data_IF_385643448784
#
_entry.id   IF_385643448784
#
_cell.length_a   1.000
_cell.length_b   1.000
_cell.length_c   1.000
_cell.angle_alpha   90.00
_cell.angle_beta   90.00
_cell.angle_gamma   90.00
#
_symmetry.space_group_name_H-M   'P 1'
#
loop_
_entity.id
_entity.type
_entity.pdbx_description
1 polymer ?
#
# COMPACT_ATOMS: atom_id res chain seq x y z
N UNK A 1 0.79 19.06 17.04
CA UNK A 1 1.21 18.95 17.83
C UNK A 1 2.43 17.11 17.86
N UNK A 2 3.57 17.11 17.35
CA UNK A 2 4.30 16.12 17.58
C UNK A 2 4.65 16.01 19.52
N UNK A 3 4.33 15.57 20.06
CA UNK A 3 5.04 15.49 21.63
C UNK A 3 6.17 14.46 21.08
N UNK A 4 7.43 15.01 20.87
CA UNK A 4 8.43 14.29 21.20
C UNK A 4 8.98 13.89 22.61
N UNK A 5 8.45 12.45 22.63
CA UNK A 5 8.96 11.81 24.65
C UNK A 5 10.66 11.66 24.41
N UNK A 6 11.36 11.79 25.18
CA UNK A 6 12.90 11.02 24.77
C UNK A 6 12.71 10.47 24.22
N UNK A 7 13.03 10.51 23.21
CA UNK A 7 13.35 9.55 21.72
C UNK A 7 15.18 9.07 21.70
N UNK A 8 15.39 7.93 22.80
CA UNK A 8 16.38 7.17 22.54
C UNK A 8 16.93 6.97 21.21
N UNK A 9 18.21 7.74 20.95
CA UNK A 9 18.82 7.65 19.67
C UNK A 9 19.21 6.24 18.90
N UNK A 10 18.99 5.10 19.83
CA UNK A 10 19.15 3.54 20.21
C UNK A 10 17.79 3.04 19.17
N UNK A 11 16.60 3.94 19.78
CA UNK A 11 15.29 3.76 19.17
C UNK A 11 15.31 4.01 17.45
N UNK A 12 15.53 5.53 17.49
CA UNK A 12 15.79 5.97 16.24
C UNK A 12 16.61 5.36 14.90
N UNK A 13 17.54 4.82 15.19
CA UNK A 13 18.68 3.96 14.90
C UNK A 13 18.35 2.06 14.16
N UNK A 14 17.50 1.70 15.45
CA UNK A 14 16.45 0.35 15.20
C UNK A 14 15.09 0.49 14.26
N UNK A 15 14.33 1.83 14.53
CA UNK A 15 13.43 1.83 13.41
C UNK A 15 13.81 2.31 12.13
N UNK A 16 15.11 3.13 11.80
CA UNK A 16 15.03 3.61 10.52
C UNK A 16 15.79 2.59 9.57
N UNK A 17 16.25 0.91 10.33
CA UNK A 17 16.47 -0.04 9.47
C UNK A 17 15.56 -1.08 9.85
N UNK A 18 14.26 -1.20 10.15
CA UNK A 18 13.41 -1.87 10.19
C UNK A 18 13.09 -1.78 8.75
N UNK A 19 12.07 -2.58 8.13
CA UNK A 19 11.51 -3.22 7.02
C UNK A 19 11.26 -4.67 7.25
N UNK A 20 10.44 -4.62 5.64
CA UNK A 20 9.93 -5.92 5.78
C UNK A 20 10.88 -6.53 4.38
N UNK A 21 10.74 -7.78 4.00
CA UNK A 21 11.34 -8.47 3.12
C UNK A 21 10.21 -9.84 2.57
N UNK A 22 9.82 -9.94 1.44
CA UNK A 22 9.80 -8.73 0.50
C UNK A 22 9.55 -7.44 0.71
N UNK A 23 9.84 -6.37 0.16
CA UNK A 23 9.48 -4.94 0.61
C UNK A 23 8.00 -4.60 -0.03
N UNK A 24 7.62 -5.74 -1.67
CA UNK A 24 7.06 -5.85 -2.36
C UNK A 24 6.04 -6.89 -2.26
N UNK A 25 4.81 -6.87 -2.02
CA UNK A 25 3.64 -7.98 -1.66
C UNK A 25 2.87 -7.89 -3.38
N UNK A 26 2.40 -9.14 -3.51
CA UNK A 26 1.64 -9.48 -4.83
C UNK A 26 0.30 -9.87 -4.30
N UNK A 27 -0.52 -8.70 -5.05
CA UNK A 27 -1.66 -9.35 -4.19
C UNK A 27 -2.77 -10.31 -5.02
N UNK A 28 -2.53 -11.14 -6.23
CA UNK A 28 -3.66 -12.11 -6.41
C UNK A 28 -2.48 -13.22 -6.18
N UNK A 29 -1.73 -13.15 -4.89
CA UNK A 29 -0.63 -14.38 -4.74
C UNK A 29 -1.85 -15.18 -3.76
N UNK A 30 -2.62 -14.22 -2.60
CA UNK A 30 -3.02 -14.15 -1.40
C UNK A 30 -2.14 -14.37 -0.15
N UNK A 31 -2.71 -15.02 0.98
CA UNK A 31 -1.23 -15.08 1.83
C UNK A 31 -0.09 -14.68 1.74
N UNK A 32 0.79 -13.74 2.15
CA UNK A 32 1.95 -12.95 1.73
C UNK A 32 2.75 -13.73 2.89
N UNK A 33 3.95 -14.59 2.79
CA UNK A 33 5.09 -14.89 3.86
C UNK A 33 6.22 -13.31 3.66
N UNK A 34 6.09 -12.89 4.82
CA UNK A 34 7.75 -12.15 4.43
C UNK A 34 8.16 -12.32 5.38
N UNK A 35 9.73 -11.24 6.05
CA UNK A 35 10.39 -11.13 6.86
C UNK A 35 10.15 -10.21 7.48
N UNK A 36 9.68 -9.71 9.18
CA UNK A 36 10.62 -8.24 9.74
C UNK A 36 11.68 -8.36 9.80
N UNK A 37 12.57 -7.56 9.11
CA UNK A 37 14.02 -7.40 9.33
C UNK A 37 14.20 -6.41 11.20
N UNK A 38 15.26 -7.22 11.56
CA UNK A 38 14.96 -5.71 12.51
C UNK A 38 16.52 -5.89 13.07
N UNK A 39 17.53 -4.88 13.04
CA UNK A 39 18.63 -4.61 13.63
C UNK A 39 19.27 -4.01 15.03
N UNK A 40 20.02 -4.46 15.40
CA UNK A 40 20.76 -4.19 16.86
C UNK A 40 21.88 -3.24 16.35
N UNK A 41 21.50 -1.61 16.95
CA UNK A 41 23.15 -1.06 16.87
C UNK A 41 23.64 -0.89 17.98
N UNK A 42 23.22 -1.64 18.84
CA UNK A 42 23.92 -1.56 20.06
C UNK A 42 24.96 -2.95 20.51
N UNK A 43 25.97 -2.91 20.90
CA UNK A 43 26.73 -3.51 21.67
C UNK A 43 26.83 -4.94 22.70
N UNK A 44 24.72 -4.76 22.90
CA UNK A 44 24.34 -5.60 24.14
C UNK A 44 23.20 -6.49 22.93
N UNK A 45 22.83 -7.83 24.05
CA UNK A 45 21.59 -8.31 22.85
C UNK A 45 20.36 -7.90 23.40
N UNK A 46 19.53 -7.43 22.71
CA UNK A 46 18.40 -7.41 22.87
C UNK A 46 17.28 -8.26 22.95
N UNK A 47 16.17 -8.22 23.39
CA UNK A 47 15.09 -9.16 23.41
C UNK A 47 13.81 -8.58 24.27
N UNK A 48 12.44 -8.57 23.16
CA UNK A 48 11.67 -8.26 23.74
C UNK A 48 10.54 -8.68 22.06
N UNK A 49 10.00 -7.99 21.77
CA UNK A 49 8.46 -8.27 21.16
C UNK A 49 8.22 -6.88 20.05
N UNK A 50 7.25 -6.97 18.96
CA UNK A 50 6.70 -6.24 17.89
C UNK A 50 5.68 -6.35 17.99
N UNK A 51 4.85 -5.52 17.76
CA UNK A 51 3.05 -5.35 17.61
C UNK A 51 3.10 -4.64 16.30
N UNK A 52 3.03 -5.29 15.37
CA UNK A 52 2.45 -4.86 13.88
C UNK A 52 0.59 -4.70 13.89
N UNK A 53 0.24 -3.46 13.60
CA UNK A 53 -1.10 -3.20 13.43
C UNK A 53 -1.43 -2.63 12.18
N UNK A 54 -2.44 -3.66 11.78
CA UNK A 54 -2.93 -3.56 10.57
C UNK A 54 -4.09 -3.49 10.51
N UNK A 55 -4.20 -2.85 9.03
CA UNK A 55 -5.84 -2.21 8.38
C UNK A 55 -6.98 -3.23 8.52
N UNK A 56 -8.15 -2.83 8.88
CA UNK A 56 -9.15 -3.74 9.27
C UNK A 56 -9.57 -4.87 7.50
N UNK A 57 -9.66 -5.99 7.87
CA UNK A 57 -9.79 -7.17 7.43
C UNK A 57 -8.49 -7.59 7.05
N UNK A 58 -7.57 -7.37 7.29
CA UNK A 58 -6.25 -8.11 7.22
C UNK A 58 -5.57 -8.85 8.79
N UNK A 59 -4.77 -9.63 8.72
CA UNK A 59 -4.41 -10.10 9.96
C UNK A 59 -3.05 -10.46 9.54
N UNK A 60 -2.07 -10.95 11.04
CA UNK A 60 -0.53 -11.04 10.78
C UNK A 60 -0.46 -11.98 11.78
N UNK A 61 0.47 -13.47 10.99
CA UNK A 61 0.55 -14.06 12.34
C UNK A 61 2.38 -14.52 12.41
N UNK A 62 2.91 -14.17 13.47
CA UNK A 62 2.28 -14.27 14.51
C UNK A 62 1.71 -12.60 15.09
N UNK A 63 1.02 -12.19 15.64
CA UNK A 63 0.23 -10.72 15.90
C UNK A 63 1.55 -9.89 16.72
N UNK A 64 2.25 -10.62 17.30
CA UNK A 64 3.36 -10.27 18.56
C UNK A 64 4.44 -11.19 18.17
N UNK A 65 5.08 -10.95 17.04
CA UNK A 65 6.19 -11.81 17.40
C UNK A 65 7.19 -11.62 18.20
N UNK A 66 8.38 -12.44 18.65
CA UNK A 66 9.17 -12.29 19.89
C UNK A 66 10.34 -12.32 19.48
N UNK A 67 11.23 -11.17 19.51
CA UNK A 67 12.44 -11.01 18.86
C UNK A 67 13.82 -11.48 20.07
N UNK A 68 14.69 -12.05 19.52
CA UNK A 68 15.92 -11.97 20.01
C UNK A 68 17.25 -11.40 19.12
N UNK A 69 17.95 -10.58 19.35
CA UNK A 69 19.00 -9.84 18.59
C UNK A 69 20.02 -9.24 19.27
N UNK A 70 20.80 -10.32 18.69
CA UNK A 70 22.53 -10.32 19.51
C UNK A 70 23.00 -8.76 18.79
N UNK A 71 24.38 -8.70 19.54
CA UNK A 71 24.94 -7.68 19.55
C UNK A 71 25.33 -7.17 18.43
N UNK A 72 24.90 -5.92 17.55
CA UNK A 72 24.93 -5.81 16.09
C UNK A 72 24.56 -6.56 14.57
N UNK A 73 23.94 -7.90 15.11
CA UNK A 73 23.00 -8.05 14.52
C UNK A 73 21.51 -7.86 13.76
N UNK A 74 21.27 -8.93 13.20
CA UNK A 74 20.12 -8.51 12.33
C UNK A 74 19.00 -9.70 12.38
N UNK A 75 17.95 -9.66 12.67
CA UNK A 75 17.35 -10.59 12.44
C UNK A 75 15.93 -10.97 11.77
N UNK A 76 15.54 -12.11 11.69
CA UNK A 76 14.70 -12.42 10.07
C UNK A 76 13.42 -12.57 11.08
N UNK A 77 12.46 -12.09 11.16
CA UNK A 77 11.03 -12.86 11.93
C UNK A 77 10.00 -12.97 10.71
N UNK A 78 9.70 -14.27 10.82
CA UNK A 78 9.20 -14.67 9.77
C UNK A 78 7.25 -14.33 10.09
N UNK A 79 6.73 -13.94 9.22
CA UNK A 79 4.96 -13.08 9.81
C UNK A 79 4.58 -13.71 8.31
N UNK A 80 3.16 -13.81 8.81
CA UNK A 80 2.35 -14.37 7.58
C UNK A 80 1.27 -12.90 7.50
N UNK A 81 1.27 -12.30 6.46
CA UNK A 81 -0.25 -11.19 6.28
C UNK A 81 -0.90 -12.24 5.61
N UNK A 82 -2.39 -12.07 5.75
CA UNK A 82 -3.51 -12.21 5.15
C UNK A 82 -4.41 -11.58 4.94
N UNK A 83 -5.43 -11.13 4.27
CA UNK A 83 -6.56 -10.48 4.25
C UNK A 83 -7.96 -11.00 3.47
N UNK A 84 -9.13 -10.37 3.75
CA UNK A 84 -10.19 -11.31 3.41
C UNK A 84 -10.28 -10.30 2.42
N UNK A 85 -10.03 -9.08 2.31
CA UNK A 85 -9.74 -8.04 1.64
C UNK A 85 -8.97 -7.64 0.51
N UNK A 86 -9.07 -7.66 -0.59
CA UNK A 86 -7.57 -7.30 -1.25
C UNK A 86 -7.14 -6.01 -1.09
N UNK A 87 -6.20 -5.53 -0.90
CA UNK A 87 -5.80 -4.03 -0.39
C UNK A 87 -5.89 -3.55 -1.66
N UNK A 88 -5.39 -2.38 -1.41
CA UNK A 88 -5.37 -1.28 -2.92
C UNK A 88 -3.63 -1.42 -3.20
N UNK A 89 -3.45 -1.32 -4.14
CA UNK A 89 -2.19 -1.77 -4.99
C UNK A 89 -1.45 0.03 -5.18
N UNK A 90 -0.55 0.04 -4.37
CA UNK A 90 0.13 1.05 -3.76
C UNK A 90 0.59 0.94 -2.73
N UNK A 91 2.13 1.96 -2.42
CA UNK A 91 2.28 2.32 -1.24
C UNK A 91 1.44 2.23 -0.08
N UNK A 92 2.01 1.38 1.26
CA UNK A 92 0.90 1.41 2.24
C UNK A 92 2.05 1.68 3.70
N UNK A 93 1.39 2.33 4.81
CA UNK A 93 2.35 2.22 5.69
C UNK A 93 1.47 1.44 7.04
N UNK A 94 2.53 0.73 7.19
CA UNK A 94 1.90 -0.27 8.77
C UNK A 94 2.37 0.37 9.86
N UNK A 95 1.81 0.33 10.93
CA UNK A 95 2.36 1.36 12.34
C UNK A 95 2.68 -0.03 13.26
N UNK A 96 3.84 0.26 13.45
CA UNK A 96 4.45 -0.73 14.57
C UNK A 96 4.74 -0.25 16.19
N UNK A 97 4.86 -0.91 16.87
CA UNK A 97 5.28 -0.85 18.15
C UNK A 97 6.15 -2.10 18.51
N UNK A 98 7.52 -1.31 18.77
CA UNK A 98 8.38 -2.28 19.37
C UNK A 98 8.86 -1.90 20.90
N UNK A 99 8.75 -2.89 21.40
CA UNK A 99 9.29 -3.07 23.19
C UNK A 99 10.77 -4.26 23.32
N UNK A 100 11.74 -3.18 23.62
CA UNK A 100 13.06 -4.07 23.38
C UNK A 100 13.69 -4.11 24.86
N UNK A 101 14.13 -5.09 25.87
CA UNK A 101 14.79 -5.13 26.61
C UNK A 101 16.35 -5.80 26.90
N UNK A 102 17.24 -4.72 27.57
CA UNK A 102 18.72 -4.79 27.45
C UNK A 102 18.68 -4.39 29.37
N UNK A 103 20.13 -3.49 29.31
CA UNK A 103 20.36 -2.62 30.43
C UNK A 103 18.92 -1.70 30.68
N UNK A 104 17.96 -1.34 30.01
CA UNK A 104 16.73 -0.44 30.08
C UNK A 104 15.72 -1.03 28.86
N UNK A 105 14.50 -0.20 29.47
CA UNK A 105 13.01 -0.85 28.32
C UNK A 105 13.28 -0.08 27.06
N UNK A 106 13.72 -0.12 25.98
CA UNK A 106 13.47 0.82 24.50
C UNK A 106 12.16 0.65 24.14
N UNK A 107 11.14 1.54 24.09
CA UNK A 107 9.80 1.64 23.47
C UNK A 107 9.66 2.44 22.61
N UNK A 108 9.23 2.24 21.54
CA UNK A 108 8.78 3.43 20.20
C UNK A 108 8.14 2.72 19.34
N UNK A 109 7.23 3.82 19.23
CA UNK A 109 5.96 3.32 17.63
C UNK A 109 6.43 4.15 16.28
N UNK A 110 6.36 2.95 15.39
CA UNK A 110 7.32 3.65 14.14
C UNK A 110 6.55 3.12 13.12
N UNK A 111 6.55 3.40 11.75
CA UNK A 111 5.81 2.90 10.65
C UNK A 111 7.03 2.03 9.86
N UNK A 112 6.44 1.08 9.02
CA UNK A 112 7.30 0.22 8.17
C UNK A 112 6.61 0.34 6.58
N UNK A 113 7.37 0.91 5.36
CA UNK A 113 6.27 0.67 4.16
C UNK A 113 6.58 -0.78 3.97
N UNK A 114 5.54 -0.78 2.72
CA UNK A 114 5.27 -1.77 2.54
C UNK A 114 4.54 -1.62 0.88
N UNK A 115 5.01 -1.93 -0.28
CA UNK A 115 4.26 -1.82 -1.51
C UNK A 115 3.77 -3.44 -1.96
N UNK A 116 2.07 -2.69 -2.10
CA UNK A 116 1.50 -3.90 -2.52
C UNK A 116 1.09 -3.55 -4.26
N UNK A 117 1.55 -4.79 -5.05
CA UNK A 117 1.40 -4.78 -6.54
C UNK A 117 0.52 -5.73 -6.86
N UNK A 118 -0.14 -5.21 -7.93
CA UNK A 118 -0.59 -6.53 -8.67
C UNK A 118 0.32 -6.78 -10.01
N UNK A 119 0.63 -7.84 -10.25
CA UNK A 119 1.55 -8.00 -10.76
C UNK A 119 0.70 -9.08 -12.29
N UNK A 120 -0.16 -8.82 -12.07
CA UNK A 120 -0.94 -9.72 -13.14
C UNK A 120 -1.62 -8.59 -14.48
N UNK A 121 -1.75 -7.17 -13.59
CA UNK A 121 -2.57 -6.30 -14.15
C UNK A 121 -1.67 -4.86 -13.75
N UNK A 122 -1.60 -4.50 -15.01
CA UNK A 122 -0.83 -2.94 -15.12
C UNK A 122 -1.47 -1.78 -15.50
N UNK A 123 -1.35 -0.80 -14.70
CA UNK A 123 -2.67 0.28 -14.58
C UNK A 123 -1.92 1.62 -14.69
N UNK A 124 -1.76 2.32 -15.61
CA UNK A 124 -1.31 3.57 -15.82
C UNK A 124 -2.27 4.52 -16.29
N UNK A 125 -2.05 5.91 -15.46
CA UNK A 125 -3.09 6.50 -15.66
C UNK A 125 -2.47 8.07 -16.11
N UNK A 126 -3.31 8.64 -17.17
CA UNK A 126 -3.29 10.24 -17.25
C UNK A 126 -4.73 11.05 -16.96
N UNK A 127 -3.81 12.15 -17.46
CA UNK A 127 -5.01 13.44 -17.08
C UNK A 127 -4.86 14.48 -18.05
N UNK A 128 -6.53 15.17 -18.36
CA UNK A 128 -6.08 16.38 -19.40
C UNK A 128 -7.00 17.07 -18.79
N UNK A 129 -7.12 18.70 -18.79
CA UNK A 129 -7.83 19.56 -19.08
C UNK A 129 -8.71 19.39 -19.93
N UNK A 130 -10.23 19.65 -19.72
CA UNK A 130 -11.09 19.78 -21.02
C UNK A 130 -12.50 21.19 -20.68
N UNK A 131 -12.62 21.31 -22.43
CA UNK A 131 -13.96 21.89 -22.13
C UNK A 131 -15.26 21.18 -22.48
N UNK A 132 -16.38 21.26 -22.62
CA UNK A 132 -17.39 20.58 -22.97
C UNK A 132 -17.63 21.31 -24.36
N UNK A 133 -18.12 20.85 -25.27
CA UNK A 133 -18.14 21.34 -26.58
C UNK A 133 -19.84 21.55 -26.52
N UNK A 134 -20.46 21.03 -25.50
CA UNK A 134 -22.06 21.40 -25.62
C UNK A 134 -22.37 22.95 -24.77
N UNK A 135 -21.87 22.97 -23.32
CA UNK A 135 -22.06 23.88 -22.89
C UNK A 135 -20.56 24.97 -22.54
N UNK A 136 -19.62 24.82 -23.22
CA UNK A 136 -18.36 25.50 -22.59
C UNK A 136 -17.85 25.02 -21.20
N UNK A 137 -18.73 23.96 -20.74
CA UNK A 137 -17.64 23.84 -19.07
C UNK A 137 -16.35 23.26 -19.05
N UNK A 138 -15.53 23.80 -17.82
CA UNK A 138 -14.51 23.35 -17.92
C UNK A 138 -14.75 21.66 -17.14
N UNK A 139 -13.71 21.02 -17.28
CA UNK A 139 -13.69 19.65 -16.81
C UNK A 139 -12.38 19.09 -16.68
N UNK A 140 -12.62 17.75 -16.30
CA UNK A 140 -10.95 16.77 -16.73
C UNK A 140 -11.43 15.63 -17.07
N UNK A 141 -10.45 14.94 -18.57
CA UNK A 141 -10.57 14.00 -18.75
C UNK A 141 -9.44 12.91 -18.06
N UNK A 142 -10.03 11.36 -17.55
CA UNK A 142 -8.93 10.97 -17.07
C UNK A 142 -8.97 9.57 -18.13
N UNK A 143 -7.58 9.25 -18.25
CA UNK A 143 -7.54 7.89 -19.42
C UNK A 143 -6.60 7.25 -18.57
N UNK A 144 -7.29 5.94 -18.20
CA UNK A 144 -6.72 4.66 -17.45
C UNK A 144 -6.41 3.73 -18.42
N UNK A 145 -5.20 3.31 -18.69
CA UNK A 145 -4.97 2.21 -19.17
C UNK A 145 -4.76 0.61 -18.32
N UNK A 146 -5.15 -0.31 -18.67
CA UNK A 146 -4.72 -1.59 -17.86
C UNK A 146 -4.52 -2.18 -19.27
N UNK A 147 -3.43 -3.06 -18.48
CA UNK A 147 -2.53 -4.40 -19.33
C UNK A 147 -2.34 -5.75 -19.12
N UNK A 148 -3.29 -6.66 -19.15
CA UNK A 148 -3.13 -8.15 -18.47
C UNK A 148 -1.58 -8.61 -18.95
N UNK A 149 -0.77 -8.62 -17.54
CA UNK A 149 0.39 -9.45 -17.82
C UNK A 149 -0.06 -10.67 -17.53
N UNK A 150 -1.26 -11.09 -16.85
CA UNK A 150 -1.99 -12.99 -16.67
C UNK A 150 -1.35 -13.81 -17.69
N UNK A 151 -2.06 -14.75 -17.27
CA UNK A 151 -1.83 -15.86 -18.19
C UNK A 151 -3.83 -16.70 -18.72
N UNK A 152 -4.67 -15.56 -18.48
CA UNK A 152 -6.33 -15.61 -18.26
C UNK A 152 -6.68 -14.97 -18.69
N UNK A 153 -7.40 -14.54 -19.44
CA UNK A 153 -8.34 -13.75 -20.01
C UNK A 153 -9.30 -13.41 -18.91
N UNK A 154 -9.58 -11.87 -18.55
CA UNK A 154 -10.36 -11.10 -17.04
C UNK A 154 -11.43 -10.25 -17.73
N UNK A 155 -12.45 -10.26 -16.96
CA UNK A 155 -13.65 -9.56 -17.16
C UNK A 155 -13.15 -8.44 -15.96
N UNK A 156 -13.18 -7.26 -16.38
CA UNK A 156 -12.72 -6.11 -15.19
C UNK A 156 -14.13 -5.16 -15.44
N UNK A 157 -13.95 -4.65 -14.55
CA UNK A 157 -14.63 -3.50 -14.38
C UNK A 157 -13.45 -1.86 -13.72
N UNK A 158 -13.35 -0.98 -14.58
CA UNK A 158 -12.69 0.26 -14.37
C UNK A 158 -13.77 1.16 -13.76
N UNK A 159 -14.10 2.05 -12.57
CA UNK A 159 -14.08 3.25 -11.79
C UNK A 159 -13.64 4.16 -11.89
N UNK A 160 -14.04 5.31 -12.43
CA UNK A 160 -13.63 7.01 -11.82
C UNK A 160 -13.99 7.28 -11.10
N UNK A 161 -13.83 7.57 -9.57
CA UNK A 161 -14.31 8.19 -8.71
C UNK A 161 -14.32 9.65 -8.11
N UNK A 162 -14.35 10.59 -8.56
CA UNK A 162 -14.45 12.01 -8.60
C UNK A 162 -14.70 12.59 -7.24
N UNK A 163 -14.09 12.84 -5.81
CA UNK A 163 -15.01 13.05 -4.73
C UNK A 163 -15.86 14.71 -5.29
N UNK A 164 -17.10 14.19 -4.09
CA UNK A 164 -17.96 15.24 -4.87
C UNK A 164 -18.61 16.01 -6.23
N UNK A 165 -17.81 15.14 -7.33
CA UNK A 165 -18.06 15.41 -8.81
C UNK A 165 -18.58 13.58 -9.30
N UNK A 166 -18.71 13.19 -8.46
CA UNK A 166 -19.48 11.40 -9.22
C UNK A 166 -17.85 10.14 -9.49
N UNK A 167 -19.31 9.67 -9.87
CA UNK A 167 -18.42 8.01 -10.29
C UNK A 167 -18.68 7.38 -11.51
N UNK A 168 -17.84 7.17 -12.25
CA UNK A 168 -18.52 6.90 -13.56
C UNK A 168 -17.58 5.65 -13.74
N UNK A 169 -18.42 4.49 -14.51
CA UNK A 169 -17.96 3.39 -14.64
C UNK A 169 -17.81 2.18 -16.37
N UNK A 170 -16.95 1.86 -16.49
CA UNK A 170 -16.45 1.28 -17.94
C UNK A 170 -16.12 -0.21 -17.56
N UNK A 171 -17.37 -1.13 -18.31
CA UNK A 171 -17.03 -2.44 -18.45
C UNK A 171 -15.49 -3.16 -19.41
N UNK A 172 -14.39 -3.61 -18.98
CA UNK A 172 -13.90 -4.50 -20.56
C UNK A 172 -14.21 -5.85 -20.09
N UNK A 173 -14.35 -6.71 -21.31
CA UNK A 173 -14.65 -7.63 -21.36
C UNK A 173 -13.50 -9.06 -22.07
N UNK A 174 -12.95 -9.64 -21.44
CA UNK A 174 -12.27 -11.07 -21.88
C UNK A 174 -10.75 -10.32 -22.06
N UNK A 175 -10.63 -9.23 -21.63
CA UNK A 175 -9.39 -8.63 -21.68
C UNK A 175 -7.71 -9.99 -21.88
N UNK A 176 -7.49 -9.98 -23.41
CA UNK A 176 -6.01 -11.33 -23.21
C UNK A 176 -5.31 -11.21 -22.68
N UNK A 177 -4.67 -12.32 -21.99
CA UNK A 177 -3.15 -12.23 -22.05
C UNK A 177 -2.29 -11.16 -22.49
N UNK A 178 -1.54 -10.33 -22.22
CA UNK A 178 -0.65 -9.22 -23.29
C UNK A 178 -1.36 -8.32 -23.42
N UNK A 179 -2.79 -7.93 -23.81
CA UNK A 179 -3.71 -6.88 -24.30
C UNK A 179 -3.92 -6.04 -23.29
N UNK A 180 -4.32 -4.78 -23.80
CA UNK A 180 -4.27 -3.56 -23.49
C UNK A 180 -5.57 -3.00 -23.75
N UNK A 181 -6.61 -2.32 -22.66
CA UNK A 181 -7.37 -1.70 -22.84
C UNK A 181 -7.45 0.01 -22.36
N UNK A 182 -8.13 1.18 -23.06
CA UNK A 182 -8.04 2.33 -22.10
C UNK A 182 -9.53 2.71 -22.08
N UNK A 183 -9.66 3.13 -20.97
CA UNK A 183 -10.88 3.62 -20.82
C UNK A 183 -11.15 5.53 -20.11
N UNK A 184 -11.46 5.98 -20.89
CA UNK A 184 -11.60 7.16 -20.58
C UNK A 184 -13.01 7.95 -19.46
N UNK A 185 -12.89 8.34 -18.48
CA UNK A 185 -14.34 9.22 -17.68
C UNK A 185 -13.96 10.89 -17.84
N UNK A 186 -14.84 11.67 -17.58
CA UNK A 186 -15.04 12.71 -17.99
C UNK A 186 -15.93 13.38 -16.65
N UNK A 187 -15.06 14.18 -15.68
CA UNK A 187 -15.76 14.67 -14.79
C UNK A 187 -15.75 16.61 -15.37
N UNK A 188 -17.21 17.28 -15.40
CA UNK A 188 -17.38 18.48 -15.58
C UNK A 188 -17.51 19.00 -14.18
N UNK A 189 -17.02 20.06 -13.77
CA UNK A 189 -16.74 21.14 -12.75
C UNK A 189 -15.71 22.64 -12.55
N UNK A 190 -15.80 23.31 -11.74
CA UNK A 190 -15.27 23.98 -11.71
C UNK A 190 -13.65 23.90 -11.10
N UNK A 191 -12.40 24.11 -12.40
CA UNK A 191 -11.31 23.52 -12.21
C UNK A 191 -10.79 24.02 -10.45
N UNK A 192 -10.78 24.86 -9.91
CA UNK A 192 -10.49 25.34 -8.45
C UNK A 192 -10.74 24.01 -7.49
N UNK A 193 -11.96 23.33 -7.75
CA UNK A 193 -12.71 22.45 -6.92
C UNK A 193 -12.27 20.99 -7.64
N UNK A 194 -12.28 21.13 -8.68
CA UNK A 194 -11.62 19.83 -9.11
C UNK A 194 -9.85 19.40 -9.07
N UNK A 195 -8.62 20.69 -9.13
CA UNK A 195 -7.50 20.78 -8.61
C UNK A 195 -7.34 20.33 -7.10
N UNK A 196 -8.32 20.09 -6.09
CA UNK A 196 -8.83 19.99 -4.64
C UNK A 196 -8.94 18.47 -4.58
N UNK A 197 -9.42 18.07 -5.65
CA UNK A 197 -10.21 16.63 -5.16
C UNK A 197 -9.20 15.75 -5.80
N UNK A 198 -9.28 14.69 -4.77
CA UNK A 198 -8.55 13.48 -4.90
C UNK A 198 -9.63 12.34 -6.68
N UNK A 199 -9.37 12.11 -7.20
CA UNK A 199 -9.51 10.84 -8.35
C UNK A 199 -8.79 10.14 -7.99
N UNK A 200 -9.78 8.42 -7.83
CA UNK A 200 -9.35 7.44 -7.79
C UNK A 200 -9.90 6.53 -8.77
N UNK A 201 -9.07 5.63 -9.56
CA UNK A 201 -9.18 4.41 -10.59
C UNK A 201 -9.10 3.22 -9.81
N UNK A 202 -10.16 2.92 -9.52
CA UNK A 202 -10.61 1.49 -9.15
C UNK A 202 -10.52 0.66 -10.23
N UNK A 203 -9.93 -0.62 -9.88
CA UNK A 203 -10.50 -1.92 -10.79
C UNK A 203 -10.76 -3.28 -10.36
N UNK A 204 -11.36 -3.24 -11.01
CA UNK A 204 -12.56 -4.95 -10.14
C UNK A 204 -12.12 -5.82 -11.22
N UNK A 205 -11.58 -6.77 -10.60
CA UNK A 205 -11.85 -8.40 -11.45
C UNK A 205 -13.20 -8.89 -11.29
N UNK A 206 -14.02 -9.49 -12.24
CA UNK A 206 -15.44 -10.19 -12.06
C UNK A 206 -14.90 -11.69 -12.52
N UNK A 207 -15.14 -12.54 -11.21
CA UNK A 207 -14.51 -13.49 -11.68
C UNK A 207 -15.50 -14.67 -10.90
#
# INVERSE_FOLDING_TARGET
PIVIHDVSTTAVEIAARMRFEPEVMDLATGPQNVHLLIHNPTSVALEGEASIDVPRGWSIEPARPRVRIAAGETVRVPVEIRWTNPPVAGEMRLPITVRLEADSTIRFDTEIQLEVRNETLEVRTDWALTTSAVDGSPGIVISAEVINHGDRPMDLQMEAVAWHSGRERRPISALQPGERAVRRFHFKGDLARLAQTDIRVIITEFG
#
